data_IF_518740014240
#
_entry.id   IF_518740014240
#
_cell.length_a   1.000
_cell.length_b   1.000
_cell.length_c   1.000
_cell.angle_alpha   90.00
_cell.angle_beta   90.00
_cell.angle_gamma   90.00
#
_symmetry.space_group_name_H-M   'P 1'
#
loop_
_entity.id
_entity.type
_entity.pdbx_description
1 polymer ?
#
# COMPACT_ATOMS: atom_id res chain seq x y z
N UNK A 1 -21.80 41.09 -13.50
CA UNK A 1 -21.23 40.93 -12.13
C UNK A 1 -20.07 39.79 -11.84
N UNK A 2 -18.40 40.56 -12.26
CA UNK A 2 -17.51 39.63 -11.93
C UNK A 2 -17.25 39.45 -10.23
N UNK A 3 -16.82 37.83 -9.92
CA UNK A 3 -16.86 38.05 -8.22
C UNK A 3 -15.41 38.08 -8.51
N UNK A 4 -14.55 39.02 -8.62
CA UNK A 4 -13.49 39.02 -7.70
C UNK A 4 -13.02 37.89 -6.79
N UNK A 5 -12.24 37.43 -7.24
CA UNK A 5 -11.97 36.51 -5.73
C UNK A 5 -10.77 36.86 -5.13
N UNK A 6 -11.59 37.57 -4.20
CA UNK A 6 -10.66 38.29 -2.97
C UNK A 6 -9.81 36.43 -1.96
N UNK A 7 -8.63 36.94 -3.09
CA UNK A 7 -7.60 35.93 -2.47
C UNK A 7 -7.27 36.71 -0.95
N UNK A 8 -7.70 35.91 0.16
CA UNK A 8 -7.10 36.73 1.30
C UNK A 8 -5.50 36.35 1.73
N UNK A 9 -5.01 37.42 1.29
CA UNK A 9 -2.96 37.41 2.20
C UNK A 9 -3.32 37.55 3.33
N UNK A 10 -3.39 36.83 4.46
CA UNK A 10 -2.70 37.10 5.60
C UNK A 10 -1.97 38.03 6.10
N UNK A 11 -1.86 39.82 6.41
CA UNK A 11 -0.49 40.29 6.81
C UNK A 11 -0.22 39.91 7.77
N UNK A 12 1.09 39.44 7.50
CA UNK A 12 1.94 39.05 8.45
C UNK A 12 3.10 39.71 9.19
N UNK A 13 2.71 41.28 7.97
CA UNK A 13 3.73 42.47 9.63
C UNK A 13 3.01 42.88 10.55
N UNK A 14 4.49 42.95 11.45
CA UNK A 14 3.89 43.00 12.60
C UNK A 14 3.75 41.79 13.63
N UNK A 15 3.61 40.75 13.07
CA UNK A 15 3.46 39.54 13.73
C UNK A 15 4.73 38.03 14.00
N UNK A 16 5.85 38.86 13.87
CA UNK A 16 6.77 37.69 13.29
C UNK A 16 7.74 37.70 14.65
N UNK A 17 7.90 38.77 15.20
CA UNK A 17 8.60 39.01 16.64
C UNK A 17 7.99 37.73 17.84
N UNK A 18 6.64 38.03 17.91
CA UNK A 18 5.80 37.24 18.68
C UNK A 18 5.95 35.40 18.24
N UNK A 19 6.42 35.19 17.32
CA UNK A 19 6.15 33.44 17.37
C UNK A 19 7.21 33.03 17.67
N UNK A 20 7.12 31.69 18.22
CA UNK A 20 8.22 30.88 19.10
C UNK A 20 9.35 30.46 17.42
N UNK A 21 8.75 30.13 16.75
CA UNK A 21 9.38 29.35 16.05
C UNK A 21 9.48 29.73 14.14
N UNK A 22 8.39 30.61 13.90
CA UNK A 22 8.55 31.16 12.77
C UNK A 22 9.88 32.33 12.07
N UNK A 23 10.30 32.26 11.28
CA UNK A 23 11.67 33.30 11.31
C UNK A 23 12.38 33.21 12.88
N UNK A 24 13.00 32.42 13.22
CA UNK A 24 13.84 32.19 14.33
C UNK A 24 14.76 30.73 14.18
N UNK A 25 16.10 30.83 13.71
CA UNK A 25 16.69 29.86 13.82
C UNK A 25 17.01 28.88 14.80
N UNK A 26 15.36 27.77 14.58
CA UNK A 26 15.05 26.71 15.21
C UNK A 26 16.32 25.43 15.27
N UNK A 27 16.88 24.93 16.28
CA UNK A 27 17.72 23.66 15.82
C UNK A 27 16.90 22.44 15.37
N UNK A 28 16.50 21.81 14.73
CA UNK A 28 16.23 20.97 14.53
C UNK A 28 15.94 19.27 15.21
N UNK A 29 15.33 18.84 16.11
CA UNK A 29 15.81 17.98 17.47
C UNK A 29 16.36 16.96 17.56
N UNK A 30 16.62 16.49 16.11
CA UNK A 30 17.35 15.38 16.16
C UNK A 30 19.23 15.78 15.13
N UNK A 31 19.73 17.35 15.26
CA UNK A 31 20.68 17.66 15.17
C UNK A 31 21.85 17.61 15.48
N UNK A 32 21.55 17.24 16.96
CA UNK A 32 23.19 17.08 17.78
C UNK A 32 23.38 15.76 17.77
N UNK A 33 21.93 14.69 17.28
CA UNK A 33 22.10 13.32 17.35
C UNK A 33 22.96 12.62 15.86
N UNK A 34 22.61 13.49 14.83
CA UNK A 34 22.48 13.22 13.55
C UNK A 34 24.29 13.67 13.36
N UNK A 35 24.93 14.57 13.79
CA UNK A 35 26.01 15.08 13.54
C UNK A 35 26.95 14.56 14.56
N UNK A 36 26.89 14.34 15.64
CA UNK A 36 27.77 13.25 16.62
C UNK A 36 27.54 12.04 16.16
N UNK A 37 26.94 10.90 14.88
CA UNK A 37 26.94 9.79 14.76
C UNK A 37 26.18 9.13 15.77
N UNK A 38 24.98 9.37 16.27
CA UNK A 38 24.32 8.72 17.27
C UNK A 38 22.75 9.15 16.98
N UNK A 39 22.29 9.08 15.58
CA UNK A 39 21.02 8.85 15.34
C UNK A 39 20.24 7.86 15.80
N UNK A 40 19.12 7.32 15.99
CA UNK A 40 18.01 6.19 16.36
C UNK A 40 16.83 6.22 15.32
N UNK A 41 17.53 4.94 14.60
CA UNK A 41 16.44 4.75 13.91
C UNK A 41 15.50 3.56 14.30
N UNK A 42 14.40 3.41 13.32
CA UNK A 42 13.62 2.32 14.20
C UNK A 42 14.37 0.67 14.09
N UNK A 43 15.24 0.59 12.72
CA UNK A 43 15.77 -0.73 13.07
C UNK A 43 16.37 -1.01 14.33
N UNK A 44 16.86 0.37 15.00
CA UNK A 44 17.73 0.02 16.33
C UNK A 44 16.67 -0.23 17.42
N UNK A 45 15.90 0.57 17.20
CA UNK A 45 14.58 0.02 18.57
C UNK A 45 14.29 -1.12 18.41
N UNK A 46 14.32 -1.42 17.49
CA UNK A 46 13.75 -3.25 16.82
C UNK A 46 13.78 -4.06 17.96
N UNK A 47 12.96 -4.64 19.01
CA UNK A 47 13.55 -5.93 19.99
C UNK A 47 14.05 -7.39 19.34
N UNK A 48 15.27 -7.82 20.12
CA UNK A 48 16.38 -8.54 19.26
C UNK A 48 16.12 -9.86 18.85
N UNK A 49 14.76 -10.12 19.39
CA UNK A 49 14.11 -11.59 19.86
C UNK A 49 12.45 -11.23 18.63
N UNK A 50 12.43 -10.32 17.93
CA UNK A 50 11.17 -10.27 16.83
C UNK A 50 11.35 -10.85 15.79
N UNK A 51 10.22 -11.68 15.43
CA UNK A 51 10.01 -12.07 13.96
C UNK A 51 10.71 -11.44 13.01
N UNK A 52 10.88 -11.75 12.09
CA UNK A 52 11.47 -11.12 10.47
C UNK A 52 10.32 -11.78 9.73
N UNK A 53 9.68 -10.63 8.85
CA UNK A 53 8.70 -10.94 8.09
C UNK A 53 8.49 -10.45 6.79
N UNK A 54 8.62 -11.28 5.86
CA UNK A 54 9.04 -11.12 4.68
C UNK A 54 7.29 -11.50 3.49
N UNK A 55 7.29 -11.13 2.85
CA UNK A 55 6.26 -11.06 1.78
C UNK A 55 6.45 -11.71 0.24
N UNK A 56 5.70 -12.91 0.18
CA UNK A 56 5.71 -13.66 -1.54
C UNK A 56 5.18 -12.45 -2.10
N UNK A 57 5.29 -11.88 -3.42
CA UNK A 57 4.53 -11.18 -4.25
C UNK A 57 4.82 -11.73 -5.69
N UNK A 58 3.22 -11.67 -6.30
CA UNK A 58 2.57 -12.40 -7.59
C UNK A 58 3.65 -11.42 -8.82
N UNK A 59 4.67 -12.68 -9.77
CA UNK A 59 5.20 -12.01 -10.48
C UNK A 59 4.02 -11.19 -11.86
N UNK A 60 3.12 -11.56 -11.79
CA UNK A 60 1.65 -11.63 -12.61
C UNK A 60 0.82 -10.50 -12.78
N UNK A 61 0.50 -9.87 -13.34
CA UNK A 61 -0.34 -8.76 -13.31
C UNK A 61 -1.53 -8.91 -12.99
N UNK A 62 -2.25 -10.36 -13.63
CA UNK A 62 -3.67 -10.09 -13.28
C UNK A 62 -3.43 -11.86 -13.44
N UNK A 63 -4.10 -12.48 -12.24
CA UNK A 63 -4.06 -14.22 -12.00
C UNK A 63 -4.71 -14.41 -10.92
N UNK A 64 -5.55 -15.48 -11.09
CA UNK A 64 -5.82 -16.37 -9.62
C UNK A 64 -4.80 -17.21 -9.22
N UNK A 65 -4.86 -16.93 -8.24
CA UNK A 65 -4.15 -18.01 -6.98
C UNK A 65 -4.54 -19.27 -6.89
N UNK A 66 -4.51 -20.38 -7.61
CA UNK A 66 -4.79 -21.99 -7.74
C UNK A 66 -4.21 -22.41 -6.27
N UNK A 67 -2.86 -22.25 -6.23
CA UNK A 67 -2.88 -23.07 -4.77
C UNK A 67 -1.34 -22.58 -4.25
N UNK A 68 -0.85 -22.87 -3.33
CA UNK A 68 0.34 -22.37 -2.41
C UNK A 68 0.88 -23.36 -2.09
N UNK A 69 1.68 -24.03 -2.17
CA UNK A 69 2.24 -25.57 -1.82
C UNK A 69 3.49 -25.10 -0.46
N UNK A 70 3.13 -24.68 0.83
CA UNK A 70 3.40 -24.40 1.66
C UNK A 70 4.76 -25.60 2.50
N UNK A 71 4.04 -26.67 2.48
CA UNK A 71 4.86 -28.04 2.91
C UNK A 71 6.41 -27.76 3.41
N UNK A 72 7.04 -27.81 2.05
CA UNK A 72 8.58 -27.11 1.96
C UNK A 72 9.38 -26.09 2.82
N UNK A 73 8.33 -25.33 2.52
CA UNK A 73 8.75 -23.97 3.24
C UNK A 73 8.45 -24.01 4.81
N UNK A 74 7.54 -24.62 5.44
CA UNK A 74 7.06 -25.07 6.99
C UNK A 74 8.35 -26.03 7.32
N UNK A 75 8.95 -26.37 7.19
CA UNK A 75 9.73 -27.62 6.87
C UNK A 75 11.26 -26.95 7.45
N UNK A 76 11.34 -25.58 7.28
CA UNK A 76 12.50 -25.01 7.42
C UNK A 76 12.75 -24.57 8.64
N UNK A 77 13.99 -24.93 9.05
CA UNK A 77 14.01 -24.34 10.85
C UNK A 77 14.11 -22.85 11.20
N UNK A 78 13.29 -23.01 11.88
CA UNK A 78 13.25 -21.16 12.52
C UNK A 78 11.97 -20.40 11.78
N UNK A 79 11.48 -21.34 11.09
CA UNK A 79 9.80 -20.47 10.51
C UNK A 79 8.70 -20.76 11.47
N UNK A 80 8.30 -19.78 11.56
CA UNK A 80 6.88 -19.65 12.77
C UNK A 80 5.87 -19.77 12.11
N UNK A 81 5.52 -19.50 11.10
CA UNK A 81 4.67 -19.34 10.51
C UNK A 81 4.40 -18.68 9.05
N UNK A 82 3.50 -19.70 8.18
CA UNK A 82 3.43 -18.82 6.69
C UNK A 82 1.56 -18.60 6.48
N UNK A 83 1.37 -17.63 6.32
CA UNK A 83 -0.06 -17.33 5.93
C UNK A 83 -0.15 -16.97 4.27
N UNK A 84 -1.46 -17.57 3.70
CA UNK A 84 -1.88 -17.57 2.21
C UNK A 84 -3.09 -17.05 2.61
N UNK A 85 -4.23 -16.76 1.60
CA UNK A 85 -5.16 -16.25 1.26
C UNK A 85 -6.33 -17.37 2.01
N UNK A 86 -5.82 -18.52 1.95
CA UNK A 86 -6.95 -19.45 2.46
C UNK A 86 -6.61 -19.33 4.26
N UNK A 87 -5.77 -18.51 4.85
CA UNK A 87 -5.23 -18.56 6.67
C UNK A 87 -5.76 -16.85 6.89
N UNK A 88 -5.90 -16.04 6.16
CA UNK A 88 -6.40 -14.78 6.32
C UNK A 88 -8.17 -14.18 6.43
N UNK A 89 -8.41 -13.35 7.16
CA UNK A 89 -10.03 -12.74 7.52
C UNK A 89 -9.81 -12.00 5.71
N UNK A 90 -11.42 -12.93 5.63
CA UNK A 90 -11.68 -12.02 4.64
C UNK A 90 -12.55 -10.38 4.25
N UNK A 91 -12.05 -9.80 5.48
CA UNK A 91 -12.72 -8.83 5.81
C UNK A 91 -12.41 -7.50 4.95
N UNK A 92 -13.02 -6.90 4.20
CA UNK A 92 -12.12 -5.83 2.90
C UNK A 92 -11.17 -4.88 3.83
N UNK A 93 -11.03 -4.06 3.20
CA UNK A 93 -10.04 -2.72 3.88
C UNK A 93 -9.83 -1.60 3.02
N UNK A 94 -9.72 -0.74 3.12
CA UNK A 94 -9.14 0.33 2.15
C UNK A 94 -7.89 0.88 2.84
N UNK A 95 -6.76 1.20 1.50
CA UNK A 95 -5.65 1.19 1.89
C UNK A 95 -5.31 3.04 1.85
N UNK A 96 -6.48 3.54 1.27
CA UNK A 96 -6.47 4.99 2.14
C UNK A 96 -6.44 5.56 3.38
N UNK A 97 -7.10 6.52 3.46
CA UNK A 97 -6.94 6.98 5.34
C UNK A 97 -6.63 8.36 5.56
N UNK A 98 -6.30 8.92 4.81
CA UNK A 98 -5.93 10.55 5.22
C UNK A 98 -7.26 11.25 4.83
N UNK A 99 -8.25 11.05 5.15
CA UNK A 99 -9.90 12.23 5.25
C UNK A 99 -10.96 11.31 6.00
N UNK A 100 -11.79 11.85 6.26
CA UNK A 100 -13.46 11.26 6.66
C UNK A 100 -14.12 12.59 6.25
N UNK A 101 -15.28 11.71 5.78
CA UNK A 101 -15.21 10.06 5.51
C UNK A 101 -14.45 9.90 3.99
N UNK A 102 -13.53 8.85 4.45
CA UNK A 102 -12.99 8.39 3.59
C UNK A 102 -13.59 7.97 2.07
N UNK A 103 -13.08 8.53 1.20
CA UNK A 103 -13.87 8.50 -0.57
C UNK A 103 -13.14 7.24 -0.99
N UNK A 104 -12.11 6.33 -0.73
CA UNK A 104 -11.91 5.53 -1.65
C UNK A 104 -12.36 4.09 -1.32
N UNK A 105 -12.87 3.14 -2.03
CA UNK A 105 -13.51 2.09 -1.78
C UNK A 105 -12.30 0.63 -0.73
N UNK A 106 -13.13 0.22 -0.20
CA UNK A 106 -13.09 -0.80 0.45
C UNK A 106 -12.68 -2.23 -0.27
N UNK A 107 -11.78 -2.08 -1.19
CA UNK A 107 -11.33 -3.05 -1.89
C UNK A 107 -10.35 -4.26 -1.78
N UNK A 108 -9.33 -4.21 -0.98
CA UNK A 108 -8.82 -4.65 -0.30
C UNK A 108 -8.67 -5.88 0.54
N UNK A 109 -8.28 -7.11 0.19
CA UNK A 109 -7.88 -7.58 1.60
C UNK A 109 -6.38 -8.05 2.20
N UNK A 110 -6.29 -8.65 3.16
CA UNK A 110 -5.13 -8.57 3.31
C UNK A 110 -3.84 -9.53 2.26
N UNK A 111 -4.89 -10.93 2.03
CA UNK A 111 -4.39 -11.32 0.87
C UNK A 111 -5.45 -12.01 0.24
N UNK A 112 -5.36 -12.23 -1.24
CA UNK A 112 -6.29 -12.28 -1.79
C UNK A 112 -5.87 -13.25 -3.25
N UNK A 113 -7.26 -14.19 -3.44
CA UNK A 113 -6.83 -15.29 -4.14
C UNK A 113 -6.29 -14.71 -5.65
N UNK A 114 -7.09 -13.15 -6.23
CA UNK A 114 -6.76 -12.70 -7.33
C UNK A 114 -6.04 -11.74 -6.78
N UNK A 115 -4.41 -12.31 -7.92
CA UNK A 115 -3.75 -10.78 -7.57
C UNK A 115 -4.08 -9.89 -9.27
N UNK A 116 -3.85 -8.45 -8.92
CA UNK A 116 -4.52 -7.88 -9.61
C UNK A 116 -3.18 -6.81 -10.35
N UNK A 117 -1.96 -6.88 -9.99
CA UNK A 117 -0.72 -6.18 -10.32
C UNK A 117 0.68 -7.27 -9.79
N UNK A 118 1.40 -6.79 -10.76
CA UNK A 118 3.09 -7.45 -10.39
C UNK A 118 3.58 -7.23 -9.12
N UNK A 119 3.57 -7.69 -8.50
CA UNK A 119 3.76 -7.40 -7.18
C UNK A 119 2.61 -7.37 -5.71
N UNK A 120 1.90 -7.76 -6.09
CA UNK A 120 0.62 -8.04 -5.19
C UNK A 120 1.30 -9.53 -4.05
N UNK A 121 0.43 -8.82 -3.10
CA UNK A 121 0.96 -9.62 -1.82
C UNK A 121 0.03 -11.49 -1.94
N UNK A 122 0.96 -12.50 -2.13
CA UNK A 122 0.29 -14.19 -2.05
C UNK A 122 0.51 -14.47 -0.91
N UNK A 123 1.80 -14.44 0.18
CA UNK A 123 2.02 -15.21 1.20
C UNK A 123 2.53 -14.43 1.72
N UNK A 124 2.52 -14.34 3.29
CA UNK A 124 3.24 -13.64 4.43
C UNK A 124 4.06 -14.90 5.41
N UNK A 125 5.45 -15.03 5.53
CA UNK A 125 6.22 -15.53 5.91
C UNK A 125 6.74 -15.00 7.03
N UNK A 126 6.97 -15.93 8.38
CA UNK A 126 7.30 -15.09 9.76
C UNK A 126 8.45 -16.05 9.93
N UNK A 127 10.02 -15.60 10.45
CA UNK A 127 10.29 -16.58 10.83
C UNK A 127 11.67 -15.71 11.84
N UNK A 128 12.26 -16.33 12.71
CA UNK A 128 13.57 -15.90 13.39
C UNK A 128 14.61 -15.28 12.62
N UNK A 129 14.88 -15.81 11.68
CA UNK A 129 15.96 -14.47 10.86
C UNK A 129 15.67 -14.90 9.52
N UNK A 130 16.53 -13.73 8.65
CA UNK A 130 16.11 -13.49 7.71
C UNK A 130 16.63 -14.41 6.53
N UNK A 131 17.31 -15.48 7.33
CA UNK A 131 18.20 -16.52 6.11
C UNK A 131 17.17 -17.37 6.09
N UNK A 132 16.27 -18.23 7.43
CA UNK A 132 15.24 -18.92 7.06
C UNK A 132 13.92 -18.28 6.35
N UNK A 133 13.98 -16.99 6.57
CA UNK A 133 12.33 -16.49 5.70
C UNK A 133 13.36 -16.28 4.26
N UNK A 134 14.07 -16.17 3.91
CA UNK A 134 14.44 -16.10 2.86
C UNK A 134 14.50 -17.41 1.93
N UNK A 135 15.55 -18.74 3.24
CA UNK A 135 14.91 -19.64 2.27
C UNK A 135 13.44 -20.24 1.99
N UNK A 136 12.48 -20.06 2.95
CA UNK A 136 11.14 -20.37 2.55
C UNK A 136 10.71 -20.35 1.50
N UNK A 137 10.75 -18.68 1.64
CA UNK A 137 10.14 -18.16 0.39
C UNK A 137 10.59 -18.40 -0.96
N UNK A 138 11.91 -19.16 -1.14
CA UNK A 138 12.32 -19.62 -2.37
C UNK A 138 11.54 -21.25 -2.34
N UNK A 139 11.35 -21.88 -1.39
CA UNK A 139 10.75 -22.93 -1.45
C UNK A 139 9.40 -23.06 -1.61
N UNK A 140 8.67 -22.16 -1.47
CA UNK A 140 7.19 -21.38 -1.73
C UNK A 140 6.79 -22.30 -3.49
N UNK A 141 5.71 -22.76 -3.58
CA UNK A 141 5.55 -23.14 -4.78
C UNK A 141 4.07 -22.69 -4.84
N UNK A 142 4.42 -21.57 -6.10
CA UNK A 142 2.52 -21.00 -6.27
C UNK A 142 2.35 -21.56 -7.92
N UNK A 143 0.56 -21.58 -7.83
CA UNK A 143 0.45 -22.09 -9.01
C UNK A 143 -0.75 -21.10 -9.43
N UNK A 144 -0.41 -20.60 -10.63
CA UNK A 144 -1.30 -19.23 -11.16
C UNK A 144 -2.12 -19.85 -12.40
N UNK A 145 -3.38 -19.47 -12.04
CA UNK A 145 -4.12 -18.85 -13.54
C UNK A 145 -4.04 -17.31 -13.99
N UNK A 146 -3.18 -17.58 -15.12
CA UNK A 146 -2.93 -16.38 -15.69
C UNK A 146 -4.19 -15.75 -16.30
N UNK A 147 -4.52 -14.47 -16.31
CA UNK A 147 -5.55 -13.87 -17.07
C UNK A 147 -5.36 -12.53 -17.81
N UNK A 148 -5.70 -12.60 -19.00
CA UNK A 148 -5.51 -10.92 -19.69
C UNK A 148 -5.01 -10.08 -18.59
N UNK A 149 -4.52 -9.19 -18.88
CA UNK A 149 -4.37 -7.58 -18.19
C UNK A 149 -3.89 -6.55 -19.18
N UNK A 150 -4.64 -5.21 -18.84
CA UNK A 150 -4.51 -4.23 -19.10
C UNK A 150 -3.03 -3.57 -18.62
N UNK A 151 -2.33 -3.65 -19.67
CA UNK A 151 -0.61 -2.83 -19.37
C UNK A 151 -0.74 -1.66 -19.28
N UNK A 152 -1.29 -1.01 -20.72
CA UNK A 152 -1.25 0.22 -21.24
C UNK A 152 -2.72 1.02 -21.10
N UNK A 153 -2.55 2.59 -20.03
CA UNK A 153 -3.73 2.72 -19.70
C UNK A 153 -4.62 3.43 -20.88
N UNK A 154 -3.55 3.87 -21.89
CA UNK A 154 -4.69 4.76 -23.07
C UNK A 154 -5.63 3.38 -23.15
N UNK A 155 -5.50 2.00 -23.23
CA UNK A 155 -6.11 1.15 -23.69
C UNK A 155 -7.19 0.82 -22.58
N UNK A 156 -7.23 1.39 -21.64
CA UNK A 156 -8.24 0.75 -20.29
C UNK A 156 -9.62 1.39 -20.53
N UNK A 157 -9.59 2.82 -20.77
CA UNK A 157 -11.42 3.33 -21.52
C UNK A 157 -11.98 2.65 -22.07
N UNK A 158 -13.23 2.68 -21.58
CA UNK A 158 -14.20 1.53 -22.57
C UNK A 158 -13.88 0.22 -22.81
N UNK A 159 -12.75 -0.24 -22.40
CA UNK A 159 -12.27 -1.39 -22.30
C UNK A 159 -13.50 -2.45 -21.79
N UNK A 160 -13.40 -3.74 -22.73
CA UNK A 160 -14.34 -5.32 -22.12
C UNK A 160 -13.54 -5.68 -20.99
N UNK A 161 -12.22 -5.73 -20.71
CA UNK A 161 -12.09 -6.13 -19.36
C UNK A 161 -11.97 -4.92 -18.69
N UNK A 162 -13.04 -5.55 -17.67
CA UNK A 162 -13.04 -4.49 -16.26
C UNK A 162 -11.96 -4.99 -15.41
N UNK A 163 -10.95 -3.74 -15.00
CA UNK A 163 -10.15 -3.14 -13.81
C UNK A 163 -10.69 -3.70 -12.12
N UNK A 164 -11.71 -2.90 -12.23
CA UNK A 164 -12.76 -2.60 -11.02
C UNK A 164 -14.08 -2.90 -11.17
N UNK A 165 -14.45 -4.78 -11.50
CA UNK A 165 -15.82 -4.66 -12.06
C UNK A 165 -16.76 -5.19 -10.60
N UNK A 166 -16.39 -4.62 -9.55
CA UNK A 166 -17.74 -4.50 -8.82
C UNK A 166 -18.09 -3.10 -8.37
N UNK A 167 -19.16 -2.74 -8.34
CA UNK A 167 -20.04 -1.11 -8.19
C UNK A 167 -19.42 -1.00 -6.85
N UNK A 168 -19.15 -1.67 -5.61
CA UNK A 168 -18.96 -1.27 -4.30
C UNK A 168 -17.45 -0.74 -4.34
N UNK A 169 -16.77 -1.26 -5.38
CA UNK A 169 -15.25 -0.42 -5.45
C UNK A 169 -15.06 0.54 -6.45
N UNK A 170 -16.46 1.01 -6.54
CA UNK A 170 -16.81 2.65 -7.35
C UNK A 170 -16.12 3.26 -6.49
N UNK A 171 -14.89 4.55 -6.59
CA UNK A 171 -14.18 5.80 -6.31
C UNK A 171 -15.61 6.71 -5.55
N UNK A 172 -15.45 6.85 -4.28
CA UNK A 172 -16.58 7.71 -3.58
C UNK A 172 -16.27 9.00 -3.94
N UNK A 173 -15.39 9.35 -4.34
CA UNK A 173 -14.90 10.86 -5.32
C UNK A 173 -16.39 10.67 -6.29
N UNK A 174 -17.10 12.63 -6.24
CA UNK A 174 -18.13 12.89 -6.78
C UNK A 174 -17.98 13.19 -8.72
N UNK A 175 -16.87 13.36 -9.03
CA UNK A 175 -16.29 13.59 -10.24
C UNK A 175 -16.45 11.86 -11.04
N UNK A 176 -17.73 11.79 -11.62
CA UNK A 176 -17.50 11.05 -12.89
C UNK A 176 -17.15 9.89 -12.22
N UNK A 177 -16.77 8.61 -11.20
CA UNK A 177 -16.09 7.46 -11.79
C UNK A 177 -17.06 6.58 -12.06
N UNK A 178 -16.85 5.70 -13.25
CA UNK A 178 -17.61 4.71 -13.64
C UNK A 178 -16.68 3.57 -14.05
N UNK A 179 -16.79 2.85 -12.78
CA UNK A 179 -15.88 1.15 -13.29
C UNK A 179 -16.69 0.48 -14.79
N UNK A 180 -17.44 0.53 -15.07
CA UNK A 180 -17.86 -0.07 -16.63
C UNK A 180 -17.10 0.19 -17.80
N UNK A 181 -16.84 1.90 -17.49
CA UNK A 181 -15.90 2.28 -18.10
C UNK A 181 -14.34 1.95 -18.21
N UNK A 182 -13.95 1.90 -16.82
CA UNK A 182 -12.43 1.98 -16.46
C UNK A 182 -12.19 3.08 -15.65
N UNK A 183 -13.26 3.97 -15.73
CA UNK A 183 -13.14 5.67 -15.07
C UNK A 183 -12.96 5.85 -13.34
N UNK A 184 -11.83 6.47 -12.90
CA UNK A 184 -11.72 6.43 -11.57
C UNK A 184 -12.48 8.01 -11.30
N UNK A 185 -11.93 9.03 -12.24
CA UNK A 185 -12.79 10.25 -12.28
C UNK A 185 -13.09 10.85 -13.88
N UNK A 186 -13.60 12.11 -13.94
CA UNK A 186 -13.65 12.50 -15.04
C UNK A 186 -13.86 14.02 -14.64
N UNK A 187 -13.08 15.17 -15.21
CA UNK A 187 -13.44 16.44 -15.21
C UNK A 187 -13.70 17.14 -16.69
N UNK A 188 -14.69 18.15 -16.70
CA UNK A 188 -14.72 18.60 -17.95
C UNK A 188 -14.76 20.16 -17.39
N UNK A 189 -14.16 21.22 -18.14
CA UNK A 189 -13.45 22.32 -17.95
C UNK A 189 -14.65 23.13 -18.88
#
# INVERSE_FOLDING_TARGET
MSRENHIYEPDWSGRTDQLCSVNKPVIKKDALALVTGKPVYVDDLAPKDCLIVKVLRSPHANAIVKSVKKTAAERVPGIEAIYTWEDVPKQRFTMAGQTYPEPSPYDRLILDQHVRYVGDPVAIIAGKDEKCVDRARKLLKVEYEVLPAILDFHQSKDNELLVHPEESWKSLCPVGADNQRNLCASAED
#
